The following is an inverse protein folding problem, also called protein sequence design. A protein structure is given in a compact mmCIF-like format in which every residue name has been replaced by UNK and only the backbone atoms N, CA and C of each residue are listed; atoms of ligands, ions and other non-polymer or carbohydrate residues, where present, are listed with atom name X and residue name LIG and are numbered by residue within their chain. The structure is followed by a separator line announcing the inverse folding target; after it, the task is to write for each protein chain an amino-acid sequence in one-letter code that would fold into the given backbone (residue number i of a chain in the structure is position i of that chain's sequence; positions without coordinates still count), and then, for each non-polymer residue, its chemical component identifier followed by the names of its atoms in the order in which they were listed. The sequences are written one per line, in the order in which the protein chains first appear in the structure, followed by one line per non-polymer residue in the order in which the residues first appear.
data_IF_875627154319
#
_entry.id   IF_875627154319
#
_cell.length_a   1.000
_cell.length_b   1.000
_cell.length_c   1.000
_cell.angle_alpha   90.00
_cell.angle_beta   90.00
_cell.angle_gamma   90.00
#
_symmetry.space_group_name_H-M   'P 1'
#
loop_
_entity.id
_entity.type
_entity.pdbx_description
1 polymer ?
#
# COMPACT_ATOMS: atom_id res chain seq x y z
N UNK A 1 -5.25 -1.12 11.82
CA UNK A 1 -6.01 -0.75 10.78
C UNK A 1 -4.39 0.33 10.33
N UNK A 2 -4.49 0.26 9.09
CA UNK A 2 -3.65 1.24 8.54
C UNK A 2 -4.24 1.30 6.98
N UNK A 3 -4.34 2.89 6.63
CA UNK A 3 -5.11 3.37 5.42
C UNK A 3 -4.09 3.45 4.41
N UNK A 4 -4.60 2.66 3.12
CA UNK A 4 -3.82 2.17 2.08
C UNK A 4 -4.15 3.30 1.15
N UNK A 5 -2.94 3.90 0.34
CA UNK A 5 -2.85 5.25 -0.23
C UNK A 5 -2.42 4.93 -1.70
N UNK A 6 -2.44 5.17 -2.73
CA UNK A 6 -2.34 5.35 -3.73
C UNK A 6 -1.88 7.14 -4.56
N UNK A 7 -1.07 7.43 -4.91
CA UNK A 7 -0.95 8.86 -5.23
C UNK A 7 -1.14 9.88 -3.99
N UNK A 8 -1.20 9.44 -2.97
CA UNK A 8 -2.19 10.23 -1.88
C UNK A 8 -3.59 10.00 -1.55
N UNK A 9 -4.18 9.29 -2.89
CA UNK A 9 -5.71 9.00 -2.00
C UNK A 9 -5.56 7.72 -1.45
N UNK A 10 -6.94 7.83 -0.90
CA UNK A 10 -7.18 6.70 0.08
C UNK A 10 -7.92 5.76 -0.41
N UNK A 11 -7.52 4.29 -0.99
CA UNK A 11 -8.21 3.23 -1.37
C UNK A 11 -8.83 2.12 -0.73
N UNK A 12 -8.71 2.04 0.25
CA UNK A 12 -8.43 1.32 1.40
C UNK A 12 -8.02 1.34 2.73
N UNK A 13 -7.83 0.18 3.25
CA UNK A 13 -7.63 -0.02 4.77
C UNK A 13 -7.02 -1.60 4.86
N UNK A 14 -5.95 -1.69 5.50
CA UNK A 14 -5.28 -3.33 5.99
C UNK A 14 -5.24 -3.08 7.43
N UNK A 15 -5.99 -4.80 7.72
CA UNK A 15 -5.51 -4.60 9.40
C UNK A 15 -3.94 -5.18 9.46
N UNK A 16 -2.61 -4.98 9.74
CA UNK A 16 -1.29 -5.45 10.16
C UNK A 16 -1.05 -5.60 11.90
N UNK A 17 -0.42 -6.29 12.22
CA UNK A 17 0.15 -6.37 13.40
C UNK A 17 1.10 -5.31 13.74
N UNK A 18 1.27 -5.07 15.01
CA UNK A 18 2.30 -4.00 15.26
C UNK A 18 3.42 -4.08 15.23
N UNK A 19 3.98 -5.25 14.60
CA UNK A 19 4.83 -5.90 14.64
C UNK A 19 5.11 -6.59 13.49
N UNK A 20 4.36 -6.19 12.28
CA UNK A 20 4.81 -6.29 10.82
C UNK A 20 5.83 -4.67 9.83
N UNK A 21 6.36 -5.10 9.58
CA UNK A 21 7.23 -4.48 8.90
C UNK A 21 6.90 -3.81 7.54
N UNK A 22 7.78 -2.96 6.91
CA UNK A 22 7.14 -2.44 5.84
C UNK A 22 7.35 -3.68 4.22
N UNK A 23 8.10 -4.30 4.67
CA UNK A 23 8.13 -5.79 3.71
C UNK A 23 6.92 -6.73 3.65
N UNK A 24 6.25 -6.69 4.98
CA UNK A 24 5.58 -7.81 5.35
C UNK A 24 4.14 -6.99 5.25
N UNK A 25 4.11 -5.31 5.00
CA UNK A 25 2.39 -4.73 4.90
C UNK A 25 2.88 -4.72 2.81
N UNK A 26 3.99 -4.61 2.47
CA UNK A 26 3.70 -4.62 0.67
C UNK A 26 3.45 -5.93 0.56
N UNK A 27 3.56 -7.46 1.31
CA UNK A 27 3.29 -8.09 0.80
C UNK A 27 2.01 -8.58 0.44
N UNK A 28 1.53 -7.86 1.78
CA UNK A 28 0.04 -7.99 2.45
C UNK A 28 -0.93 -7.15 0.83
N UNK A 29 -0.32 -6.15 0.64
CA UNK A 29 -1.26 -5.53 -0.50
C UNK A 29 -1.06 -5.65 -1.66
N UNK A 30 -0.16 -6.52 -1.87
CA UNK A 30 0.37 -6.92 -3.43
C UNK A 30 -0.51 -8.30 -3.57
N UNK A 31 -0.97 -9.47 -2.51
CA UNK A 31 -1.90 -9.85 -2.57
C UNK A 31 -3.46 -9.83 -2.33
N UNK A 32 -3.96 -8.80 -2.20
CA UNK A 32 -5.27 -8.35 -2.22
C UNK A 32 -5.41 -7.84 -3.66
N UNK A 33 -6.59 -8.59 -4.14
CA UNK A 33 -6.83 -8.18 -5.74
C UNK A 33 -7.37 -7.18 -5.44
N UNK A 34 -7.76 -6.45 -4.70
CA UNK A 34 -8.47 -4.93 -4.51
C UNK A 34 -7.34 -3.91 -5.27
N UNK A 35 -6.07 -4.02 -4.37
CA UNK A 35 -5.33 -3.41 -4.67
C UNK A 35 -3.84 -3.89 -5.75
N UNK A 36 -4.17 -4.79 -6.26
CA UNK A 36 -3.43 -5.53 -7.02
C UNK A 36 -3.82 -4.75 -8.77
N UNK A 37 -5.34 -4.66 -8.57
CA UNK A 37 -5.89 -4.11 -9.88
C UNK A 37 -4.95 -2.56 -9.97
N UNK A 38 -4.96 -1.90 -8.72
CA UNK A 38 -3.84 -0.66 -9.25
C UNK A 38 -2.12 -0.95 -9.43
N UNK A 39 -2.09 -1.62 -9.08
CA UNK A 39 -0.77 -2.00 -9.46
C UNK A 39 0.19 -2.72 -10.78
N UNK A 40 -1.27 -3.44 -11.32
CA UNK A 40 -0.87 -4.00 -12.42
C UNK A 40 -0.45 -3.67 -13.56
N UNK A 41 -1.41 -1.77 -13.71
CA UNK A 41 -1.16 -0.90 -14.62
C UNK A 41 -0.33 0.15 -14.56
N UNK A 42 0.64 0.22 -12.85
CA UNK A 42 1.05 1.55 -12.58
C UNK A 42 2.78 1.00 -11.83
N UNK A 43 3.56 1.20 -11.77
CA UNK A 43 5.22 0.91 -11.39
C UNK A 43 4.94 1.50 -10.19
N UNK A 44 5.49 1.15 -9.25
CA UNK A 44 5.64 1.94 -8.02
C UNK A 44 7.21 2.89 -7.76
N UNK A 45 6.96 3.79 -8.03
CA UNK A 45 7.96 4.66 -7.81
C UNK A 45 8.58 4.87 -6.56
N UNK A 46 7.67 5.24 -5.36
CA UNK A 46 8.13 5.00 -4.29
C UNK A 46 7.09 5.06 -3.03
N UNK A 47 7.71 4.13 -2.42
CA UNK A 47 6.45 3.86 -0.78
C UNK A 47 6.82 4.32 0.64
N UNK A 48 6.12 5.10 1.04
CA UNK A 48 6.03 5.91 2.39
C UNK A 48 5.35 5.18 2.88
N UNK A 49 6.00 4.55 4.36
CA UNK A 49 5.10 3.71 4.93
C UNK A 49 4.91 4.60 6.52
N UNK A 50 4.12 5.36 7.11
CA UNK A 50 3.86 5.78 8.30
C UNK A 50 3.57 4.75 9.61
N UNK A 51 4.50 4.39 10.28
CA UNK A 51 3.85 3.01 11.08
C UNK A 51 2.44 3.63 11.91
N UNK A 52 1.88 2.70 12.03
CA UNK A 52 0.32 2.68 12.53
C UNK A 52 -0.46 3.60 12.34
N UNK A 53 -0.63 4.49 10.88
CA UNK A 53 -1.05 5.34 10.37
C UNK A 53 -1.50 4.83 9.09
N UNK A 54 -0.22 4.92 7.72
CA UNK A 54 -1.50 4.77 6.61
C UNK A 54 0.32 4.38 5.92
N UNK A 55 0.17 3.94 4.46
CA UNK A 55 1.23 3.39 3.65
C UNK A 55 0.86 3.75 2.21
N UNK A 56 1.34 4.92 1.92
CA UNK A 56 1.27 5.50 0.69
C UNK A 56 2.47 5.14 -0.47
N UNK A 57 1.95 4.39 -1.46
CA UNK A 57 3.00 4.03 -3.01
C UNK A 57 2.54 5.23 -3.64
N UNK A 58 4.20 5.93 -4.19
CA UNK A 58 3.27 6.79 -5.35
C UNK A 58 3.56 5.77 -6.38
N UNK A 59 2.71 6.17 -7.44
CA UNK A 59 2.70 5.33 -9.05
C UNK A 59 3.07 6.11 -10.24
N UNK A 60 3.25 5.31 -10.69
CA UNK A 60 3.72 5.90 -12.48
C UNK A 60 3.19 5.29 -13.32
N UNK A 61 2.65 5.63 -14.31
CA UNK A 61 2.05 5.21 -15.77
C UNK A 61 0.43 4.78 -15.57
N UNK A 62 0.02 4.97 -14.64
CA UNK A 62 -1.80 5.04 -14.35
C UNK A 62 -2.66 5.58 -15.24
#
# INVERSE_FOLDING_TARGET
TIAVQFNGKTRGTIDVSAKSNEEDIHKLILSESKFSKFLENCKIIKKIYIPKRLVNFVLKNC
#
